data_IF_674087386614
#
_entry.id   IF_674087386614
#
_cell.length_a   1.000
_cell.length_b   1.000
_cell.length_c   1.000
_cell.angle_alpha   90.00
_cell.angle_beta   90.00
_cell.angle_gamma   90.00
#
_symmetry.space_group_name_H-M   'P 1'
#
loop_
_entity.id
_entity.type
_entity.pdbx_description
1 polymer ?
#
# COMPACT_ATOMS: atom_id res chain seq x y z
N UNK A 1 5.00 8.56 13.20
CA UNK A 1 3.80 7.81 14.47
C UNK A 1 2.65 8.75 14.56
N UNK A 2 2.12 9.37 13.65
CA UNK A 2 0.68 10.06 13.49
C UNK A 2 -0.53 10.00 12.97
N UNK A 3 -1.22 8.40 12.65
CA UNK A 3 -2.33 7.99 12.49
C UNK A 3 -2.86 6.69 12.28
N UNK A 4 -2.71 6.11 13.18
CA UNK A 4 -3.13 4.43 13.66
C UNK A 4 -4.56 4.58 14.06
N UNK A 5 -5.76 5.04 13.78
CA UNK A 5 -6.84 4.83 14.28
C UNK A 5 -8.21 5.53 13.72
N UNK A 6 -9.11 4.79 13.15
CA UNK A 6 -10.79 5.45 12.98
C UNK A 6 -11.86 5.02 13.88
N UNK A 7 -12.49 5.46 15.09
CA UNK A 7 -13.34 5.04 15.37
C UNK A 7 -14.41 5.47 14.72
N UNK A 8 -15.44 4.59 14.35
CA UNK A 8 -16.96 4.90 13.63
C UNK A 8 -18.30 4.89 14.62
N UNK A 9 -18.00 5.93 15.62
CA UNK A 9 -18.93 5.59 17.17
C UNK A 9 -19.46 7.19 16.87
N UNK A 10 -19.15 7.81 16.03
CA UNK A 10 -20.31 9.38 16.32
C UNK A 10 -20.00 10.08 17.30
N UNK A 11 -19.41 9.38 18.44
CA UNK A 11 -19.31 10.12 19.68
C UNK A 11 -17.83 10.74 20.03
N UNK A 12 -17.74 12.04 20.04
CA UNK A 12 -16.71 12.57 19.83
C UNK A 12 -15.35 12.66 21.24
N UNK A 13 -16.38 12.51 21.99
CA UNK A 13 -15.87 12.47 23.20
C UNK A 13 -15.24 11.29 23.62
N UNK A 14 -15.75 9.88 23.52
CA UNK A 14 -14.74 9.48 23.54
C UNK A 14 -13.58 8.16 22.51
N UNK A 15 -14.12 9.45 21.35
CA UNK A 15 -12.96 8.93 20.21
C UNK A 15 -11.51 9.58 20.88
N UNK A 16 -11.17 10.64 21.18
CA UNK A 16 -10.22 11.34 21.75
C UNK A 16 -9.22 10.54 23.19
N UNK A 17 -10.00 10.31 23.96
CA UNK A 17 -9.42 9.45 24.89
C UNK A 17 -9.22 7.51 24.43
N UNK A 18 -10.03 7.53 23.50
CA UNK A 18 -9.79 6.10 22.91
C UNK A 18 -8.56 6.23 21.56
N UNK A 19 -8.53 6.92 21.33
CA UNK A 19 -7.18 7.60 20.78
C UNK A 19 -5.99 7.33 20.96
N UNK A 20 -5.66 8.06 22.31
CA UNK A 20 -4.77 8.19 23.26
C UNK A 20 -4.64 6.87 23.98
N UNK A 21 -5.42 6.00 24.29
CA UNK A 21 -5.52 4.64 25.02
C UNK A 21 -4.85 3.91 23.90
N UNK A 22 -5.09 4.00 22.70
CA UNK A 22 -4.63 2.75 21.53
C UNK A 22 -3.41 3.21 20.98
N UNK A 23 -2.88 4.75 20.77
CA UNK A 23 -1.64 5.23 20.47
C UNK A 23 -0.46 5.26 21.90
N UNK A 24 -1.34 5.11 23.11
CA UNK A 24 0.11 4.48 24.44
C UNK A 24 -0.19 2.53 24.41
N UNK A 25 -1.07 2.39 24.29
CA UNK A 25 -0.95 0.60 24.02
C UNK A 25 0.01 0.06 22.47
N UNK A 26 0.03 1.10 21.33
CA UNK A 26 0.74 0.09 20.58
C UNK A 26 2.10 0.92 20.12
N UNK A 27 2.57 2.19 21.21
CA UNK A 27 3.66 2.73 21.59
C UNK A 27 4.40 1.77 22.43
N UNK A 28 4.39 0.98 22.60
CA UNK A 28 4.95 0.56 24.18
C UNK A 28 5.09 0.75 25.64
N UNK A 29 4.47 1.80 25.79
CA UNK A 29 4.18 2.70 26.63
C UNK A 29 3.37 2.93 28.06
N UNK A 30 2.61 1.99 27.90
CA UNK A 30 1.55 1.54 28.47
C UNK A 30 1.27 0.05 29.03
N UNK A 31 1.18 -0.18 30.25
CA UNK A 31 0.70 -1.63 30.79
C UNK A 31 -0.82 -1.11 31.38
N UNK A 32 -1.54 -1.90 30.70
CA UNK A 32 -3.05 -1.75 30.79
C UNK A 32 -3.70 -2.19 31.79
N UNK A 33 -3.38 -1.57 33.09
CA UNK A 33 -3.61 -2.75 34.10
C UNK A 33 -4.86 -1.60 34.65
N UNK A 34 -4.99 -0.44 34.96
CA UNK A 34 -5.84 0.36 35.87
C UNK A 34 -6.60 1.89 35.40
N UNK A 35 -6.81 2.50 34.51
CA UNK A 35 -7.38 3.56 34.11
C UNK A 35 -8.98 3.59 33.18
N UNK A 36 -9.14 2.88 32.58
CA UNK A 36 -10.12 2.86 31.68
C UNK A 36 -11.20 1.99 31.74
N UNK A 37 -12.54 2.38 32.11
CA UNK A 37 -13.57 1.86 32.18
C UNK A 37 -14.70 2.21 31.32
N UNK A 38 -14.22 2.45 30.34
CA UNK A 38 -15.12 3.45 29.63
C UNK A 38 -15.58 2.84 27.58
N UNK A 39 -15.33 1.42 27.93
CA UNK A 39 -15.58 1.11 26.22
C UNK A 39 -16.98 -0.09 26.04
N UNK A 40 -17.88 -0.32 27.46
CA UNK A 40 -18.86 -1.80 27.77
C UNK A 40 -20.00 -1.24 26.64
N UNK A 41 -19.95 0.53 26.21
CA UNK A 41 -21.48 0.60 25.24
C UNK A 41 -20.83 1.07 23.89
N UNK A 42 -20.08 0.44 23.42
CA UNK A 42 -19.21 0.39 22.13
C UNK A 42 -19.86 -0.69 20.77
N UNK A 43 -20.51 -0.41 20.04
CA UNK A 43 -21.36 -1.36 19.63
C UNK A 43 -20.46 -1.48 18.02
N UNK A 44 -20.38 -1.05 17.52
CA UNK A 44 -18.68 -0.75 16.37
C UNK A 44 -17.57 -0.07 16.71
N UNK A 45 -17.12 -1.51 16.16
CA UNK A 45 -15.07 -1.14 16.40
C UNK A 45 -14.44 -1.49 14.76
N UNK A 46 -13.39 -0.02 14.11
CA UNK A 46 -12.46 -0.30 13.13
C UNK A 46 -11.07 -0.63 13.91
N UNK A 47 -10.46 -1.31 13.80
CA UNK A 47 -8.64 -1.40 14.31
C UNK A 47 -8.20 -1.09 13.06
N UNK A 48 -7.49 -0.05 12.56
CA UNK A 48 -6.47 -0.05 11.25
C UNK A 48 -5.12 0.41 12.27
N UNK A 49 -4.07 -0.67 11.86
CA UNK A 49 -2.98 -0.73 12.26
C UNK A 49 -1.88 -0.06 11.24
N UNK A 50 -1.07 0.86 10.74
CA UNK A 50 -0.45 0.99 9.42
C UNK A 50 1.07 0.66 9.70
N UNK A 51 1.26 0.48 10.88
CA UNK A 51 2.83 0.56 11.65
C UNK A 51 2.45 -1.04 11.70
N UNK A 52 3.66 -1.43 11.82
CA UNK A 52 4.32 -3.62 11.94
C UNK A 52 3.54 -3.60 13.68
N UNK A 53 2.96 -4.18 14.43
CA UNK A 53 2.61 -4.82 15.75
C UNK A 53 3.84 -5.79 15.88
N UNK A 54 4.62 -5.46 17.25
CA UNK A 54 5.18 -6.91 17.26
C UNK A 54 4.36 -7.99 18.16
N UNK A 55 3.73 -7.53 19.27
CA UNK A 55 2.68 -8.32 19.89
C UNK A 55 1.43 -8.52 20.06
N UNK A 56 0.42 -8.82 19.28
CA UNK A 56 -0.67 -9.52 18.92
C UNK A 56 -1.09 -9.54 20.59
N UNK A 57 -0.84 -10.52 20.73
CA UNK A 57 -1.63 -11.13 21.69
C UNK A 57 -1.12 -10.07 22.98
N UNK A 58 -0.15 -9.51 23.43
CA UNK A 58 0.04 -8.52 24.98
C UNK A 58 -0.75 -7.02 24.18
N UNK A 59 -1.08 -6.66 22.81
CA UNK A 59 -1.33 -5.06 22.45
C UNK A 59 -3.07 -5.50 22.17
N UNK A 60 -3.19 -6.25 21.18
CA UNK A 60 -4.45 -6.57 21.02
C UNK A 60 -5.66 -7.27 21.35
N UNK A 61 -5.23 -7.89 22.23
CA UNK A 61 -6.37 -8.83 22.03
C UNK A 61 -6.49 -8.43 23.63
N UNK A 62 -5.54 -7.85 24.37
CA UNK A 62 -6.82 -7.32 25.97
C UNK A 62 -7.15 -5.89 25.73
N UNK A 63 -7.04 -5.39 24.46
CA UNK A 63 -8.66 -4.17 24.42
C UNK A 63 -9.49 -4.73 23.70
N UNK A 64 -9.27 -5.98 22.99
CA UNK A 64 -10.32 -6.23 22.34
C UNK A 64 -11.21 -7.25 23.75
N UNK A 65 -10.74 -7.65 24.65
CA UNK A 65 -11.45 -8.65 25.77
C UNK A 65 -12.18 -7.30 26.25
N UNK A 66 -12.12 -6.77 26.26
CA UNK A 66 -12.59 -5.14 27.07
C UNK A 66 -14.43 -4.54 25.94
N UNK A 67 -14.19 -4.78 25.17
CA UNK A 67 -15.40 -4.53 23.89
C UNK A 67 -16.53 -5.53 23.98
N UNK A 68 -16.96 -5.87 25.28
CA UNK A 68 -18.13 -6.83 25.71
C UNK A 68 -19.15 -6.69 24.61
N UNK A 69 -19.83 -5.94 24.51
CA UNK A 69 -20.76 -5.59 23.82
C UNK A 69 -20.53 -5.25 22.09
N UNK A 70 -19.56 -5.44 21.65
CA UNK A 70 -19.38 -5.08 20.61
C UNK A 70 -20.26 -5.64 19.67
N UNK A 71 -20.46 -5.60 18.20
CA UNK A 71 -21.33 -5.94 17.15
C UNK A 71 -21.39 -6.37 16.09
N UNK A 72 -20.12 -5.45 15.48
CA UNK A 72 -19.42 -5.47 14.38
C UNK A 72 -17.97 -5.24 14.95
N UNK A 73 -17.20 -5.62 14.25
CA UNK A 73 -15.68 -5.42 14.36
C UNK A 73 -14.95 -5.58 12.95
N UNK A 74 -14.28 -4.62 12.84
CA UNK A 74 -12.92 -4.58 11.31
C UNK A 74 -11.94 -4.33 11.93
N UNK A 75 -10.91 -5.64 11.68
CA UNK A 75 -9.78 -5.55 11.97
C UNK A 75 -8.24 -5.65 11.18
N UNK A 76 -7.99 -4.89 10.63
CA UNK A 76 -6.81 -4.55 9.72
C UNK A 76 -5.37 -3.75 10.32
N UNK A 77 -4.54 -5.29 10.50
CA UNK A 77 -3.34 -5.24 11.27
C UNK A 77 -2.44 -5.89 10.24
N UNK A 78 -0.91 -5.20 10.15
CA UNK A 78 0.28 -5.41 10.21
C UNK A 78 0.91 -5.72 11.22
N UNK A 79 1.33 -7.52 11.56
CA UNK A 79 1.54 -8.33 12.28
C UNK A 79 3.22 -8.76 12.36
N UNK A 80 4.27 -8.42 12.89
CA UNK A 80 5.84 -9.31 12.54
C UNK A 80 6.02 -9.54 13.60
N UNK A 81 6.21 -10.77 13.54
CA UNK A 81 6.05 -12.31 14.68
C UNK A 81 8.03 -12.98 14.12
N UNK A 82 8.52 -13.38 15.02
CA UNK A 82 9.66 -14.08 14.76
C UNK A 82 9.09 -15.87 14.09
N UNK A 83 7.99 -16.13 15.17
CA UNK A 83 7.75 -17.58 15.33
C UNK A 83 6.35 -17.68 14.92
N UNK A 84 5.30 -17.04 14.86
CA UNK A 84 3.85 -17.55 14.67
C UNK A 84 3.48 -16.41 13.39
N UNK A 85 2.34 -16.66 12.93
CA UNK A 85 1.45 -15.84 12.21
C UNK A 85 0.12 -15.48 13.29
N UNK A 86 -0.87 -14.76 13.21
CA UNK A 86 -2.21 -14.98 13.60
C UNK A 86 -2.88 -15.59 13.30
N UNK A 87 -3.17 -17.17 13.52
CA UNK A 87 -3.71 -18.26 13.20
C UNK A 87 -5.41 -17.95 13.38
N UNK A 88 -5.89 -18.82 12.38
CA UNK A 88 -7.80 -18.40 13.20
C UNK A 88 -8.51 -18.96 14.16
N UNK A 89 -7.41 -20.72 14.67
CA UNK A 89 -8.05 -20.79 16.00
C UNK A 89 -7.59 -20.06 16.87
N UNK A 90 -6.54 -18.85 17.37
CA UNK A 90 -5.96 -17.88 17.88
C UNK A 90 -7.06 -16.86 17.67
N UNK A 91 -7.60 -16.11 16.82
CA UNK A 91 -8.82 -15.70 16.55
C UNK A 91 -9.87 -15.69 16.68
N UNK A 92 -10.01 -17.06 16.91
CA UNK A 92 -11.41 -17.59 17.24
C UNK A 92 -11.83 -17.87 18.75
N UNK A 93 -10.65 -18.01 19.04
CA UNK A 93 -10.73 -18.06 20.69
C UNK A 93 -10.21 -16.20 21.57
N UNK A 94 -9.92 -15.27 20.57
CA UNK A 94 -10.23 -14.12 21.38
C UNK A 94 -11.53 -13.69 21.26
N UNK A 95 -12.04 -13.68 20.05
CA UNK A 95 -13.40 -13.52 19.27
C UNK A 95 -14.64 -14.01 20.80
N UNK A 96 -14.13 -15.27 21.17
CA UNK A 96 -15.66 -15.82 21.88
C UNK A 96 -15.36 -14.88 22.72
N UNK A 97 -15.22 -14.25 23.53
CA UNK A 97 -14.95 -13.21 24.31
C UNK A 97 -16.18 -11.97 23.87
N UNK A 98 -16.68 -12.34 22.92
CA UNK A 98 -17.54 -11.35 22.43
C UNK A 98 -18.76 -11.52 21.83
N UNK A 99 -19.82 -11.86 22.90
CA UNK A 99 -20.86 -12.64 22.44
C UNK A 99 -21.99 -11.80 21.80
N UNK A 100 -21.96 -10.73 21.85
CA UNK A 100 -23.21 -9.96 20.84
C UNK A 100 -21.77 -9.67 19.27
N UNK A 101 -21.01 -10.10 19.14
CA UNK A 101 -20.46 -10.06 17.79
C UNK A 101 -20.73 -10.82 16.63
N UNK A 102 -21.61 -10.11 15.95
CA UNK A 102 -22.22 -11.27 14.46
C UNK A 102 -21.56 -10.32 13.34
N UNK A 103 -21.05 -9.53 13.29
CA UNK A 103 -20.17 -9.31 11.70
C UNK A 103 -18.72 -8.62 12.23
N UNK A 104 -17.95 -9.68 12.08
CA UNK A 104 -16.36 -9.77 11.77
C UNK A 104 -15.92 -9.90 10.16
N UNK A 105 -14.82 -8.97 9.97
CA UNK A 105 -14.17 -8.72 9.05
C UNK A 105 -12.56 -9.03 9.35
N UNK A 106 -11.71 -8.84 8.65
CA UNK A 106 -10.28 -8.92 8.83
C UNK A 106 -9.75 -8.79 7.67
N UNK A 107 -8.43 -8.15 7.91
CA UNK A 107 -7.18 -8.09 6.94
C UNK A 107 -6.21 -8.07 7.74
N UNK A 108 -5.54 -8.82 7.99
CA UNK A 108 -4.14 -9.27 8.84
C UNK A 108 -2.79 -10.10 7.74
N UNK A 109 -2.21 -8.92 7.77
CA UNK A 109 -0.89 -9.37 7.05
C UNK A 109 0.38 -9.89 8.24
N UNK A 110 0.53 -10.64 8.48
CA UNK A 110 1.89 -11.21 9.10
C UNK A 110 3.28 -11.24 8.85
N UNK A 111 4.19 -11.16 9.09
CA UNK A 111 5.72 -11.56 8.67
C UNK A 111 6.15 -12.33 9.46
N UNK A 112 6.76 -13.29 9.34
CA UNK A 112 7.42 -14.56 10.04
C UNK A 112 8.91 -15.24 9.64
N UNK A 113 9.92 -15.09 10.20
CA UNK A 113 10.99 -15.72 9.88
C UNK A 113 11.24 -16.95 9.74
N UNK A 114 11.54 -17.45 8.26
CA UNK A 114 11.98 -18.63 7.99
C UNK A 114 12.42 -19.91 8.67
N UNK A 115 10.75 -20.35 9.41
CA UNK A 115 10.91 -21.64 10.18
C UNK A 115 9.79 -22.53 9.88
N UNK A 116 8.80 -22.42 9.42
CA UNK A 116 7.57 -23.22 9.03
C UNK A 116 6.82 -22.83 7.56
N UNK A 117 6.84 -23.45 6.96
CA UNK A 117 5.96 -23.79 5.42
C UNK A 117 4.55 -24.11 6.38
N UNK A 118 3.76 -23.73 5.91
CA UNK A 118 2.59 -23.58 5.60
C UNK A 118 2.05 -23.50 4.36
N UNK A 119 1.62 -24.85 4.00
CA UNK A 119 0.41 -24.87 2.26
C UNK A 119 -0.61 -23.59 2.69
N UNK A 120 -0.85 -22.98 1.51
CA UNK A 120 -1.95 -22.24 1.59
C UNK A 120 -3.36 -22.54 1.94
N UNK A 121 -3.48 -23.93 1.60
CA UNK A 121 -4.41 -24.70 2.00
C UNK A 121 -5.05 -24.77 3.65
N UNK A 122 -3.73 -25.23 4.00
CA UNK A 122 -3.69 -25.49 5.58
C UNK A 122 -4.27 -24.34 6.18
N UNK A 123 -3.45 -23.14 5.66
CA UNK A 123 -3.69 -21.89 6.62
C UNK A 123 -5.83 -21.70 6.61
N UNK A 124 -5.64 -21.60 5.55
CA UNK A 124 -7.71 -21.65 4.87
C UNK A 124 -8.36 -22.31 5.79
N UNK A 125 -7.66 -23.78 6.07
CA UNK A 125 -8.79 -24.72 7.24
C UNK A 125 -8.62 -24.40 8.35
N UNK A 126 -7.38 -23.57 8.83
CA UNK A 126 -7.48 -22.80 10.14
C UNK A 126 -8.91 -21.67 10.18
N UNK A 127 -8.87 -21.35 9.20
CA UNK A 127 -9.89 -19.94 9.30
C UNK A 127 -11.62 -20.44 9.40
N UNK A 128 -12.02 -22.22 9.43
CA UNK A 128 -13.02 -22.82 8.82
C UNK A 128 -14.41 -22.47 9.71
N UNK A 129 -13.55 -21.60 10.98
CA UNK A 129 -15.21 -21.17 12.21
C UNK A 129 -15.60 -20.10 11.75
N UNK A 130 -15.10 -19.40 10.52
CA UNK A 130 -15.57 -17.88 10.49
C UNK A 130 -16.94 -18.10 9.58
N UNK A 131 -18.30 -17.71 9.82
CA UNK A 131 -18.69 -18.08 9.10
C UNK A 131 -19.21 -17.46 7.71
N UNK A 132 -18.35 -16.50 6.81
CA UNK A 132 -17.87 -15.89 5.81
C UNK A 132 -16.85 -16.78 5.77
N UNK A 133 -17.13 -17.96 5.07
CA UNK A 133 -16.26 -19.18 4.41
C UNK A 133 -15.41 -18.62 3.04
N UNK A 134 -15.61 -17.42 2.88
CA UNK A 134 -15.08 -16.95 1.82
C UNK A 134 -13.46 -16.44 2.45
N UNK A 135 -12.42 -17.05 2.69
CA UNK A 135 -11.31 -16.39 3.47
C UNK A 135 -10.10 -16.72 2.20
N UNK A 136 -9.42 -15.27 2.02
CA UNK A 136 -8.48 -15.51 0.96
C UNK A 136 -6.90 -15.39 1.26
N UNK A 137 -6.25 -16.12 1.08
CA UNK A 137 -5.27 -16.32 1.67
C UNK A 137 -3.91 -16.51 0.76
N UNK A 138 -3.33 -15.14 1.01
CA UNK A 138 -1.63 -15.36 0.22
C UNK A 138 -0.17 -15.14 0.87
N UNK A 139 0.42 -16.39 0.13
CA UNK A 139 1.68 -16.73 1.43
C UNK A 139 2.27 -16.25 0.27
N UNK A 140 3.74 -15.46 0.64
CA UNK A 140 4.91 -14.74 0.06
C UNK A 140 6.26 -15.36 0.28
N UNK A 141 7.56 -15.69 0.03
CA UNK A 141 8.10 -16.56 1.06
C UNK A 141 9.60 -15.80 -0.22
N UNK A 142 10.12 -14.46 1.09
CA UNK A 142 11.54 -14.15 0.29
C UNK A 142 12.21 -13.95 0.89
N UNK A 143 13.01 -15.04 -0.05
CA UNK A 143 14.45 -15.71 0.40
C UNK A 143 15.44 -14.66 0.62
N UNK A 144 15.66 -13.50 -0.37
CA UNK A 144 16.71 -12.94 0.25
C UNK A 144 16.74 -11.91 1.28
N UNK A 145 15.10 -11.88 2.03
CA UNK A 145 15.12 -11.42 3.35
C UNK A 145 15.15 -12.30 4.54
N UNK A 146 14.70 -13.18 3.87
CA UNK A 146 14.50 -14.46 5.39
C UNK A 146 13.60 -14.55 5.89
N UNK A 147 12.57 -14.11 5.05
CA UNK A 147 11.07 -13.88 6.15
C UNK A 147 10.07 -14.51 5.12
N UNK A 148 8.79 -14.81 5.30
CA UNK A 148 7.68 -15.00 4.66
C UNK A 148 6.36 -14.11 5.35
N UNK A 149 5.29 -13.96 4.22
CA UNK A 149 4.47 -12.88 4.34
C UNK A 149 3.36 -13.80 4.23
N UNK A 150 2.34 -13.67 5.13
CA UNK A 150 1.21 -14.57 5.21
C UNK A 150 -0.28 -13.15 4.73
N UNK A 151 -0.73 -12.98 4.06
CA UNK A 151 -1.76 -12.41 4.15
C UNK A 151 -3.27 -12.88 4.10
N UNK A 152 -4.14 -12.79 5.00
CA UNK A 152 -5.21 -13.15 5.57
C UNK A 152 -6.14 -12.62 5.50
N UNK A 153 -7.60 -12.19 4.50
CA UNK A 153 -8.42 -11.69 4.67
C UNK A 153 -9.75 -12.28 4.38
N UNK A 154 -10.87 -11.68 4.89
CA UNK A 154 -11.96 -12.18 4.85
C UNK A 154 -12.65 -11.28 3.51
N UNK A 155 -13.79 -12.21 2.85
CA UNK A 155 -14.31 -11.76 1.32
C UNK A 155 -15.10 -10.13 1.90
N UNK A 156 -14.64 -9.23 1.31
CA UNK A 156 -15.39 -8.06 1.03
C UNK A 156 -14.99 -6.89 2.14
N UNK A 157 -13.56 -7.37 2.36
CA UNK A 157 -12.49 -6.61 3.42
C UNK A 157 -12.74 -4.68 2.84
N UNK A 158 -13.49 -3.69 3.43
CA UNK A 158 -13.25 -2.36 3.58
C UNK A 158 -11.74 -1.81 3.76
N UNK A 159 -10.95 -2.60 2.67
CA UNK A 159 -9.51 -1.80 2.75
C UNK A 159 -9.52 -1.04 2.30
N UNK A 160 -8.78 -0.18 3.00
CA UNK A 160 -8.35 1.45 2.22
C UNK A 160 -6.83 1.42 1.82
N UNK A 161 -5.71 0.96 2.50
CA UNK A 161 -4.80 0.57 1.69
C UNK A 161 -4.53 -0.51 1.84
N UNK A 162 -3.69 -1.38 0.42
CA UNK A 162 -3.13 -2.60 0.58
C UNK A 162 -1.74 -2.67 0.41
N UNK A 163 -0.64 -3.19 1.28
CA UNK A 163 0.32 -2.67 1.04
C UNK A 163 1.27 -4.19 1.06
N UNK A 164 2.42 -4.06 0.37
CA UNK A 164 3.13 -5.33 0.12
C UNK A 164 2.57 -6.25 -0.85
N UNK A 165 1.59 -6.14 -1.82
CA UNK A 165 1.47 -6.58 -2.88
C UNK A 165 2.50 -7.18 -3.68
N UNK A 166 2.65 -8.74 -3.81
CA UNK A 166 3.32 -9.81 -4.27
C UNK A 166 2.77 -9.85 -5.93
N UNK A 167 3.55 -10.85 -6.61
CA UNK A 167 3.05 -11.35 -7.73
C UNK A 167 1.81 -12.78 -7.67
N UNK A 168 1.83 -13.16 -6.53
CA UNK A 168 1.26 -13.99 -5.76
C UNK A 168 0.01 -13.89 -5.68
N UNK A 169 -0.33 -12.48 -5.95
CA UNK A 169 -1.86 -12.05 -5.29
C UNK A 169 -2.95 -12.79 -6.43
N UNK A 170 -4.23 -12.92 -5.85
CA UNK A 170 -4.82 -13.41 -6.74
C UNK A 170 -6.20 -13.05 -7.07
N UNK A 171 -5.75 -11.68 -7.64
CA UNK A 171 -6.98 -10.32 -8.26
C UNK A 171 -8.25 -10.57 -6.94
N UNK A 172 -8.84 -9.82 -7.92
CA UNK A 172 -10.23 -9.42 -6.94
C UNK A 172 -10.57 -8.24 -7.34
N UNK A 173 -11.93 -8.03 -6.83
CA UNK A 173 -12.21 -6.47 -7.12
C UNK A 173 -12.09 -5.48 -5.75
N UNK A 174 -11.52 -4.42 -5.64
CA UNK A 174 -11.50 -3.85 -4.48
C UNK A 174 -12.07 -2.48 -4.76
N UNK A 175 -13.33 -2.30 -4.56
CA UNK A 175 -13.54 -1.02 -4.63
C UNK A 175 -13.47 -0.03 -3.70
N UNK A 176 -13.28 -0.05 -2.44
CA UNK A 176 -12.45 0.80 -1.51
C UNK A 176 -11.19 1.05 -1.09
N UNK A 177 -10.18 0.12 -1.76
CA UNK A 177 -8.67 0.40 -2.33
C UNK A 177 -8.34 1.92 -2.54
N UNK A 178 -7.81 2.58 -2.16
CA UNK A 178 -7.31 3.91 -2.44
C UNK A 178 -5.76 4.28 -2.83
N UNK A 179 -5.13 3.66 -2.04
CA UNK A 179 -3.57 3.44 -1.88
C UNK A 179 -3.00 1.93 -1.92
N UNK A 180 -2.25 1.42 -2.78
CA UNK A 180 -1.69 -0.05 -2.88
C UNK A 180 -0.19 -0.08 -3.23
N UNK A 181 0.69 -0.86 -2.63
CA UNK A 181 2.06 -0.85 -2.41
C UNK A 181 2.55 -2.30 -3.02
N UNK A 182 3.66 -2.16 -3.50
CA UNK A 182 3.58 -3.38 -4.23
C UNK A 182 5.49 -3.87 -4.22
N UNK A 183 5.40 -4.86 -3.58
CA UNK A 183 6.74 -5.43 -3.34
C UNK A 183 7.07 -6.84 -3.44
N UNK A 184 8.19 -7.50 -4.23
CA UNK A 184 8.26 -8.95 -4.81
C UNK A 184 9.94 -9.03 -4.89
N UNK A 185 10.09 -9.90 -4.57
CA UNK A 185 12.00 -9.92 -4.87
C UNK A 185 12.15 -11.01 -6.50
N UNK A 186 10.72 -10.96 -6.89
CA UNK A 186 10.44 -11.73 -8.36
C UNK A 186 10.29 -10.03 -9.45
N UNK A 187 10.80 -9.65 -10.33
CA UNK A 187 10.01 -9.19 -11.17
C UNK A 187 8.98 -9.14 -11.76
N UNK A 188 8.12 -7.74 -11.59
CA UNK A 188 6.66 -7.21 -11.88
C UNK A 188 6.70 -7.58 -13.58
N UNK A 189 5.80 -8.04 -13.64
CA UNK A 189 5.76 -7.84 -15.71
C UNK A 189 4.50 -7.49 -16.00
N UNK A 190 4.19 -7.03 -17.06
CA UNK A 190 3.03 -6.29 -17.25
C UNK A 190 1.71 -7.00 -17.48
N UNK A 191 1.49 -8.25 -17.56
CA UNK A 191 0.68 -9.17 -17.28
C UNK A 191 -0.03 -8.72 -15.74
N UNK A 192 1.22 -8.18 -14.33
CA UNK A 192 0.94 -8.20 -13.17
C UNK A 192 -0.02 -6.81 -13.34
N UNK A 193 0.41 -5.72 -13.52
CA UNK A 193 -0.03 -4.67 -13.78
C UNK A 193 -1.33 -4.42 -14.01
N UNK A 194 -1.30 -4.92 -15.25
CA UNK A 194 -2.81 -5.04 -15.83
C UNK A 194 -3.98 -5.63 -14.72
N UNK A 195 -3.57 -7.00 -13.61
CA UNK A 195 -4.33 -7.34 -12.62
C UNK A 195 -4.57 -6.46 -12.26
N UNK A 196 -3.46 -5.68 -11.37
CA UNK A 196 -3.49 -4.62 -10.18
C UNK A 196 -4.37 -3.24 -10.86
N UNK A 197 -4.53 -3.23 -12.15
CA UNK A 197 -5.68 -1.98 -12.64
C UNK A 197 -6.89 -2.34 -12.55
N UNK A 198 -7.20 -3.52 -12.91
CA UNK A 198 -8.62 -4.30 -12.54
C UNK A 198 -8.71 -4.43 -11.29
N UNK A 199 -7.88 -4.92 -10.73
CA UNK A 199 -8.44 -4.81 -9.17
C UNK A 199 -8.76 -3.79 -8.09
N UNK A 200 -8.00 -2.68 -8.20
CA UNK A 200 -7.92 -1.38 -8.10
C UNK A 200 -8.56 0.10 -8.47
N UNK A 201 -10.01 -0.47 -9.03
CA UNK A 201 -10.72 0.23 -10.43
C UNK A 201 -10.35 1.97 -9.43
N UNK A 202 -10.58 2.46 -8.23
CA UNK A 202 -10.39 3.70 -7.67
C UNK A 202 -9.06 3.93 -6.75
N UNK A 203 -8.04 2.71 -7.25
CA UNK A 203 -6.31 3.63 -6.95
C UNK A 203 -6.24 4.76 -7.05
N UNK A 204 -5.39 5.93 -6.27
CA UNK A 204 -5.27 6.79 -6.07
C UNK A 204 -3.49 6.90 -5.81
N UNK A 205 -3.00 6.29 -5.23
CA UNK A 205 -1.77 6.32 -4.98
C UNK A 205 -1.11 4.75 -5.13
N UNK A 206 0.01 4.57 -6.30
CA UNK A 206 0.74 3.09 -6.33
C UNK A 206 2.15 3.49 -5.65
N UNK A 207 2.52 2.87 -5.00
CA UNK A 207 3.90 2.50 -4.51
C UNK A 207 4.58 1.46 -5.30
N UNK A 208 5.66 1.40 -5.91
CA UNK A 208 6.14 -0.05 -6.45
C UNK A 208 7.75 0.09 -5.73
N UNK A 209 7.80 -1.02 -5.07
CA UNK A 209 9.17 -1.23 -4.49
C UNK A 209 9.80 -2.52 -5.20
N UNK A 210 10.34 -2.27 -6.45
CA UNK A 210 11.14 -3.55 -6.90
C UNK A 210 12.37 -3.03 -7.64
N UNK A 211 13.28 -3.72 -7.39
CA UNK A 211 14.39 -3.55 -7.87
C UNK A 211 14.78 -4.65 -9.04
N UNK A 212 14.24 -5.79 -9.12
CA UNK A 212 14.54 -6.45 -10.05
C UNK A 212 13.97 -5.86 -11.93
N UNK A 213 14.64 -6.20 -12.45
CA UNK A 213 14.71 -5.62 -13.76
C UNK A 213 13.66 -6.71 -14.86
N UNK A 214 12.73 -6.17 -15.31
CA UNK A 214 11.70 -6.76 -16.17
C UNK A 214 11.90 -7.67 -17.18
N UNK A 215 11.83 -9.43 -17.14
CA UNK A 215 12.30 -10.27 -17.87
C UNK A 215 11.80 -10.14 -19.52
N UNK A 216 10.30 -9.66 -19.64
CA UNK A 216 9.89 -9.53 -20.77
C UNK A 216 9.80 -8.09 -21.67
N UNK A 217 10.19 -7.62 -20.75
CA UNK A 217 10.36 -5.87 -21.95
C UNK A 217 11.63 -5.70 -22.42
N UNK A 218 12.29 -6.22 -22.24
CA UNK A 218 13.49 -6.13 -23.15
C UNK A 218 13.48 -6.88 -23.88
N UNK A 219 13.08 -8.38 -24.46
CA UNK A 219 12.62 -9.09 -25.16
C UNK A 219 11.80 -8.94 -26.42
N UNK A 220 11.17 -8.19 -25.67
CA UNK A 220 9.61 -7.92 -26.64
C UNK A 220 9.59 -6.67 -27.66
N UNK A 221 10.20 -5.84 -26.89
CA UNK A 221 10.97 -4.84 -27.62
C UNK A 221 11.24 -5.05 -29.71
N UNK A 222 11.75 -6.09 -29.36
CA UNK A 222 11.92 -7.22 -30.90
C UNK A 222 10.89 -8.02 -31.50
N UNK A 223 10.09 -8.25 -30.81
CA UNK A 223 9.31 -8.78 -31.57
C UNK A 223 7.42 -8.81 -31.84
N UNK A 224 7.46 -7.59 -32.39
CA UNK A 224 5.94 -6.58 -32.57
C UNK A 224 5.09 -7.14 -32.32
N UNK A 225 4.84 -7.43 -30.13
CA UNK A 225 3.88 -7.97 -29.96
C UNK A 225 3.05 -6.37 -29.20
N UNK A 226 2.15 -5.73 -29.53
CA UNK A 226 0.58 -4.96 -28.84
C UNK A 226 0.61 -5.43 -27.74
N UNK A 227 1.17 -5.09 -26.88
CA UNK A 227 0.24 -5.18 -25.62
C UNK A 227 -0.84 -4.28 -24.81
N UNK A 228 -1.80 -4.43 -24.42
CA UNK A 228 -2.96 -4.02 -23.92
C UNK A 228 -2.39 -2.59 -23.26
N UNK A 229 -2.41 -1.35 -23.46
CA UNK A 229 -2.52 -0.41 -22.59
C UNK A 229 -3.11 -0.72 -20.74
N UNK A 230 -2.13 -0.03 -19.64
CA UNK A 230 -2.52 -0.46 -18.27
C UNK A 230 -3.21 1.29 -18.23
N UNK A 231 -4.43 1.44 -17.66
CA UNK A 231 -5.01 2.77 -17.46
C UNK A 231 -5.42 2.56 -16.01
N UNK A 232 -4.77 4.17 -15.21
CA UNK A 232 -5.04 3.80 -14.16
C UNK A 232 -5.78 5.13 -13.61
N UNK A 233 -6.97 5.04 -14.18
CA UNK A 233 -7.88 6.40 -14.52
C UNK A 233 -7.89 7.43 -13.56
N UNK A 234 -7.81 6.99 -12.10
CA UNK A 234 -7.99 7.36 -10.83
C UNK A 234 -6.63 7.82 -10.29
N UNK A 235 -5.44 7.54 -10.52
CA UNK A 235 -4.01 7.76 -10.08
C UNK A 235 -4.06 9.06 -9.95
N UNK A 236 -3.64 9.43 -8.64
CA UNK A 236 -3.05 10.81 -8.91
C UNK A 236 -1.28 10.94 -7.79
N UNK A 237 -1.25 9.87 -7.62
CA UNK A 237 0.48 9.45 -7.19
C UNK A 237 1.08 8.24 -7.91
N UNK A 238 1.87 8.06 -7.91
CA UNK A 238 2.51 7.05 -8.65
C UNK A 238 4.42 7.15 -7.74
N UNK A 239 4.88 6.20 -7.45
CA UNK A 239 6.00 5.87 -6.51
C UNK A 239 7.24 5.20 -7.09
N UNK A 240 7.87 5.71 -7.36
CA UNK A 240 9.07 4.54 -8.18
C UNK A 240 10.59 5.06 -7.62
N UNK A 241 10.54 5.31 -6.51
CA UNK A 241 11.48 5.76 -5.94
C UNK A 241 12.73 4.63 -5.81
N UNK A 242 12.30 2.93 -5.80
CA UNK A 242 12.96 2.15 -5.03
C UNK A 242 12.68 1.22 -5.86
N UNK A 243 12.46 1.35 -7.69
CA UNK A 243 12.25 0.36 -8.76
C UNK A 243 13.77 0.49 -9.48
N UNK A 244 13.59 -0.76 -10.25
CA UNK A 244 14.63 -0.65 -11.34
C UNK A 244 13.78 0.52 -12.61
N UNK A 245 14.59 0.59 -13.22
CA UNK A 245 14.65 1.80 -14.43
C UNK A 245 13.42 1.20 -15.62
N UNK A 246 13.35 -0.06 -15.71
CA UNK A 246 12.16 -0.80 -16.64
C UNK A 246 10.85 -0.32 -15.91
N UNK A 247 10.50 -0.32 -14.63
CA UNK A 247 9.22 -0.05 -14.62
C UNK A 247 8.52 1.57 -14.11
N UNK A 248 10.21 2.59 -14.58
CA UNK A 248 10.23 4.38 -15.11
C UNK A 248 10.12 4.14 -16.27
N UNK A 249 10.67 3.32 -17.01
CA UNK A 249 10.40 2.74 -18.68
C UNK A 249 8.87 3.02 -19.32
N UNK A 250 8.11 1.49 -18.45
CA UNK A 250 7.01 1.51 -18.36
C UNK A 250 5.88 2.36 -17.88
N UNK A 251 6.08 3.43 -17.01
CA UNK A 251 5.41 4.64 -16.61
C UNK A 251 5.40 5.28 -17.63
N UNK A 252 6.73 5.63 -18.30
CA UNK A 252 6.66 6.89 -19.42
C UNK A 252 6.20 6.64 -20.77
N UNK A 253 5.76 5.19 -20.88
CA UNK A 253 5.97 5.04 -22.68
C UNK A 253 4.65 4.85 -22.59
N UNK A 254 3.49 5.72 -22.81
CA UNK A 254 2.43 6.15 -23.16
C UNK A 254 1.57 4.84 -24.14
N UNK A 255 2.23 4.14 -25.10
CA UNK A 255 2.08 2.72 -25.49
C UNK A 255 1.84 1.55 -24.70
N UNK A 256 1.94 1.64 -23.32
CA UNK A 256 2.57 0.89 -22.33
C UNK A 256 1.44 1.00 -21.27
N UNK A 257 1.43 2.37 -20.56
CA UNK A 257 0.77 2.85 -19.76
C UNK A 257 -0.07 4.15 -19.60
N UNK A 258 -0.88 4.44 -19.48
CA UNK A 258 -1.75 5.70 -19.75
C UNK A 258 -1.71 6.54 -18.64
N UNK A 259 -1.27 7.17 -17.78
CA UNK A 259 -1.15 8.05 -16.66
C UNK A 259 -2.35 9.37 -17.07
N UNK A 260 -3.22 9.57 -16.12
CA UNK A 260 -4.04 10.88 -15.63
C UNK A 260 -3.42 11.89 -15.53
N UNK A 261 -4.07 12.88 -16.51
CA UNK A 261 -3.29 14.12 -16.28
C UNK A 261 -3.16 14.56 -14.60
N UNK A 262 -2.36 15.43 -14.36
CA UNK A 262 -1.90 16.11 -13.05
C UNK A 262 -1.85 14.81 -12.39
N UNK A 263 -0.50 13.97 -12.24
CA UNK A 263 0.04 13.04 -11.63
C UNK A 263 1.47 13.37 -10.74
N UNK A 264 1.19 13.03 -9.59
CA UNK A 264 2.62 13.19 -8.68
C UNK A 264 3.17 11.91 -8.72
N UNK A 265 4.45 12.27 -9.14
CA UNK A 265 5.60 11.23 -9.99
C UNK A 265 6.85 11.36 -9.15
N UNK A 266 6.88 10.42 -8.08
CA UNK A 266 8.52 9.94 -7.47
C UNK A 266 8.95 9.46 -8.32
N UNK A 267 10.45 9.53 -8.55
CA UNK A 267 11.38 8.66 -8.76
C UNK A 267 12.35 9.68 -9.07
N UNK A 268 13.58 8.61 -8.62
CA UNK A 268 15.23 9.44 -9.12
C UNK A 268 15.64 9.86 -10.03
N UNK A 269 15.95 11.13 -9.44
CA UNK A 269 16.89 11.73 -11.03
C UNK A 269 17.24 10.85 -11.94
N UNK A 270 18.20 10.55 -11.18
CA UNK A 270 19.57 9.88 -12.17
C UNK A 270 19.11 8.78 -13.02
N UNK A 271 17.60 8.03 -12.79
CA UNK A 271 17.04 7.29 -13.27
C UNK A 271 16.21 7.55 -14.26
N UNK A 272 15.69 8.68 -13.87
CA UNK A 272 14.86 9.62 -14.99
C UNK A 272 15.60 10.06 -15.90
N UNK A 273 16.69 10.84 -15.95
CA UNK A 273 17.66 10.93 -16.80
C UNK A 273 18.26 9.68 -17.54
N UNK A 274 18.37 8.90 -17.44
CA UNK A 274 18.86 7.56 -18.01
C UNK A 274 17.51 7.11 -18.92
N UNK A 275 16.24 6.67 -17.60
CA UNK A 275 15.23 6.18 -19.55
C UNK A 275 15.06 7.53 -20.25
N UNK A 276 15.09 8.75 -19.87
CA UNK A 276 14.29 9.74 -20.57
C UNK A 276 15.62 9.87 -21.61
N UNK A 277 16.92 9.57 -21.51
CA UNK A 277 18.38 9.72 -22.26
C UNK A 277 18.38 11.73 -22.33
N UNK A 278 18.36 11.77 -20.64
CA UNK A 278 18.41 13.50 -20.60
C UNK A 278 17.24 14.14 -21.37
N UNK A 279 16.49 13.35 -20.77
CA UNK A 279 15.43 14.54 -21.58
C UNK A 279 15.08 14.51 -23.37
N UNK A 280 15.75 13.75 -24.06
CA UNK A 280 15.44 13.58 -25.25
C UNK A 280 15.27 12.82 -25.90
N UNK A 281 14.68 11.52 -25.32
CA UNK A 281 13.50 10.67 -26.47
C UNK A 281 12.20 11.15 -26.26
N UNK A 282 12.02 11.65 -27.48
CA UNK A 282 10.81 11.71 -27.80
C UNK A 282 9.20 10.96 -27.53
N UNK A 283 9.68 9.65 -27.36
CA UNK A 283 8.34 8.77 -26.96
C UNK A 283 8.20 8.79 -25.42
N UNK A 284 9.00 9.31 -24.43
CA UNK A 284 8.99 9.71 -22.81
C UNK A 284 7.78 11.36 -23.17
N UNK A 285 7.98 11.45 -23.78
CA UNK A 285 7.55 13.35 -24.34
C UNK A 285 6.03 13.10 -23.62
N UNK A 286 4.92 12.49 -24.27
CA UNK A 286 3.66 12.54 -23.72
C UNK A 286 3.36 12.55 -22.38
N UNK A 287 3.89 11.20 -21.44
CA UNK A 287 3.34 11.23 -20.25
C UNK A 287 4.64 11.82 -19.28
N UNK A 288 5.52 12.64 -20.27
CA UNK A 288 6.12 13.40 -18.89
C UNK A 288 5.75 14.44 -18.57
N UNK A 289 4.79 15.39 -20.17
CA UNK A 289 3.51 16.38 -19.73
C UNK A 289 2.66 16.17 -19.13
N UNK A 290 2.49 15.24 -18.51
CA UNK A 290 1.47 15.00 -17.89
C UNK A 290 1.93 15.08 -16.16
N UNK A 291 3.17 14.82 -15.83
CA UNK A 291 3.35 15.14 -14.36
C UNK A 291 3.05 16.52 -13.87
N UNK A 292 2.80 16.43 -12.75
CA UNK A 292 2.44 17.75 -11.98
C UNK A 292 3.90 17.78 -11.05
N UNK A 293 4.12 17.01 -10.29
CA UNK A 293 5.52 17.29 -9.21
C UNK A 293 6.14 15.99 -9.48
N UNK A 294 7.80 16.28 -9.62
CA UNK A 294 8.58 15.05 -9.48
C UNK A 294 9.32 15.58 -7.99
N UNK A 295 9.12 14.35 -7.79
CA UNK A 295 10.00 14.31 -6.38
C UNK A 295 11.45 14.00 -6.67
N UNK A 296 12.30 14.71 -5.88
CA UNK A 296 13.82 14.14 -6.41
C UNK A 296 14.58 13.45 -5.10
N UNK A 297 15.68 12.96 -4.79
CA UNK A 297 16.16 13.03 -4.06
C UNK A 297 17.04 13.94 -3.05
N UNK A 298 17.44 14.10 -1.95
CA UNK A 298 18.25 15.35 -1.66
C UNK A 298 19.33 15.73 -2.38
N UNK A 299 19.78 14.50 -2.63
CA UNK A 299 21.11 14.58 -3.07
C UNK A 299 20.82 15.42 -4.51
N UNK A 300 19.96 15.10 -5.45
CA UNK A 300 19.50 15.18 -6.76
C UNK A 300 19.02 16.22 -6.84
N UNK A 301 18.66 17.32 -5.98
CA UNK A 301 17.89 18.34 -6.10
C UNK A 301 19.05 19.90 -6.35
N UNK A 302 20.55 19.86 -6.03
CA UNK A 302 21.41 20.05 -6.33
C UNK A 302 21.62 20.40 -7.61
N UNK A 303 21.34 19.52 -8.44
CA UNK A 303 21.66 19.23 -10.14
C UNK A 303 20.88 20.57 -10.68
N UNK A 304 21.67 21.69 -11.13
CA UNK A 304 20.81 23.24 -11.57
C UNK A 304 20.40 22.39 -13.27
N UNK A 305 20.59 21.83 -13.78
CA UNK A 305 20.00 20.93 -15.24
C UNK A 305 18.48 19.89 -14.88
N UNK A 306 18.09 20.17 -13.87
CA UNK A 306 16.77 19.97 -13.97
C UNK A 306 15.72 20.77 -13.72
N UNK A 307 16.11 22.18 -13.58
CA UNK A 307 15.17 23.34 -13.52
C UNK A 307 15.06 23.77 -15.00
N UNK A 308 16.03 23.57 -16.00
CA UNK A 308 16.08 23.36 -17.53
C UNK A 308 14.89 22.60 -17.82
N UNK A 309 15.01 21.45 -17.58
CA UNK A 309 13.53 20.50 -18.20
C UNK A 309 12.26 20.42 -17.76
N UNK A 310 12.14 20.46 -16.29
CA UNK A 310 11.24 20.89 -15.40
C UNK A 310 10.63 21.50 -14.80
N UNK A 311 10.37 22.92 -15.32
CA UNK A 311 10.40 23.88 -14.46
C UNK A 311 9.43 24.48 -13.58
N UNK A 312 8.58 23.07 -13.57
CA UNK A 312 7.02 23.45 -12.24
C UNK A 312 7.17 22.60 -11.41
N UNK A 313 8.72 21.94 -10.98
CA UNK A 313 8.95 20.71 -9.93
C UNK A 313 8.76 21.70 -8.98
N UNK A 314 7.52 20.88 -7.59
CA UNK A 314 7.66 21.50 -6.49
C UNK A 314 8.92 20.54 -5.86
N UNK A 315 9.93 21.06 -5.54
CA UNK A 315 10.96 20.71 -4.82
C UNK A 315 10.75 20.78 -3.23
N UNK A 316 10.01 19.94 -2.79
CA UNK A 316 9.64 20.10 -1.00
C UNK A 316 10.83 20.21 -0.15
N UNK A 317 11.06 21.58 -0.10
CA UNK A 317 12.13 21.72 1.15
C UNK A 317 11.70 20.69 2.53
N UNK A 318 13.47 20.44 2.69
CA UNK A 318 13.55 19.06 3.63
C UNK A 318 13.19 20.28 5.05
N UNK A 319 11.54 19.63 5.52
CA UNK A 319 11.06 19.79 6.95
C UNK A 319 10.27 18.87 7.42
N UNK A 320 10.82 18.06 8.17
CA UNK A 320 10.03 17.90 8.96
C UNK A 320 8.21 17.93 8.89
N UNK A 321 7.39 16.45 8.51
CA UNK A 321 6.00 16.57 8.71
C UNK A 321 4.94 17.54 9.16
N UNK A 322 4.49 18.15 8.19
CA UNK A 322 3.77 18.93 8.06
C UNK A 322 2.46 19.49 7.05
N UNK A 323 1.35 19.45 6.91
CA UNK A 323 0.46 19.18 5.54
C UNK A 323 0.85 20.11 4.40
N UNK A 324 0.77 19.14 3.11
CA UNK A 324 1.07 20.17 1.70
C UNK A 324 -0.75 20.47 1.63
N UNK A 325 0.00 22.25 0.87
CA UNK A 325 -1.16 22.80 -0.14
C UNK A 325 -0.74 22.36 -1.30
N UNK A 326 -1.86 22.03 -2.30
CA UNK A 326 -1.38 22.55 -3.75
C UNK A 326 -0.88 23.37 -4.27
N UNK A 327 0.36 23.70 -5.17
CA UNK A 327 0.12 24.79 -5.71
C UNK A 327 -0.44 24.68 -6.89
N UNK A 328 -0.64 25.89 -7.43
CA UNK A 328 -1.48 25.89 -8.76
C UNK A 328 -0.80 26.19 -9.60
N UNK A 329 -1.02 25.29 -10.83
CA UNK A 329 -0.70 25.50 -12.20
C UNK A 329 -1.18 26.15 -13.24
N UNK A 330 -0.10 26.73 -14.24
CA UNK A 330 -0.20 26.91 -15.58
C UNK A 330 0.95 26.63 -16.25
N UNK A 331 0.38 25.83 -17.09
CA UNK A 331 1.69 25.72 -18.19
C UNK A 331 1.37 26.42 -19.78
N UNK A 332 2.40 26.85 -20.53
CA UNK A 332 2.39 27.06 -21.61
C UNK A 332 3.62 26.30 -22.01
N UNK A 333 3.60 25.28 -23.58
CA UNK A 333 4.67 24.93 -24.03
C UNK A 333 4.77 25.89 -25.21
N UNK A 334 6.00 26.13 -25.18
CA UNK A 334 6.50 26.28 -26.47
C UNK A 334 6.70 25.19 -27.57
N UNK A 335 6.02 25.04 -28.29
CA UNK A 335 6.58 24.35 -29.32
C UNK A 335 7.40 25.02 -30.10
N UNK A 336 8.88 24.37 -29.82
CA UNK A 336 9.90 24.54 -31.32
C UNK A 336 9.36 24.74 -32.52
N UNK A 337 9.70 25.77 -32.85
CA UNK A 337 9.16 25.85 -34.27
C UNK A 337 10.33 24.84 -35.19
N UNK A 338 9.53 24.39 -36.39
CA UNK A 338 10.14 23.99 -37.57
C UNK A 338 10.95 25.18 -37.73
N UNK A 339 12.06 24.65 -38.45
CA UNK A 339 12.95 25.77 -39.15
C UNK A 339 13.15 24.66 -40.79
N UNK A 340 12.64 24.84 -41.73
CA UNK A 340 13.20 24.10 -43.00
C UNK A 340 14.13 23.88 -43.14
#
# INVERSE_FOLDING_TARGET
MKECLYVLDGRFDQLRIFYLIVYRILSGYFNIEHKYKLLPNLRFFSLCCKEKIHDFDESIVPLLRRMLNLKELDLNLVAESHEKFIDGDTLQKDIIYMPQLHKFTFNICSTINHRNFSLNEHIQKMYKYFANNQIVTCIDHFQEKAYSQYHIYSYRCKLKVYIDITNNFPAGLFTSVTKVSLYDERPFEHEFFLRIAESFPFMKELTIENRKAQGRLIKRINDNQILSIIEYPNLNRLDLTKTHDDYIELSLFDTKMSLPHNIHHCVGYHSLKRVTYCFTRYITGYNCAKLAALYLSPVDERDESVHYYLPHTCIPETSTGQDFLPCPAKISVLAGGRTN
#
